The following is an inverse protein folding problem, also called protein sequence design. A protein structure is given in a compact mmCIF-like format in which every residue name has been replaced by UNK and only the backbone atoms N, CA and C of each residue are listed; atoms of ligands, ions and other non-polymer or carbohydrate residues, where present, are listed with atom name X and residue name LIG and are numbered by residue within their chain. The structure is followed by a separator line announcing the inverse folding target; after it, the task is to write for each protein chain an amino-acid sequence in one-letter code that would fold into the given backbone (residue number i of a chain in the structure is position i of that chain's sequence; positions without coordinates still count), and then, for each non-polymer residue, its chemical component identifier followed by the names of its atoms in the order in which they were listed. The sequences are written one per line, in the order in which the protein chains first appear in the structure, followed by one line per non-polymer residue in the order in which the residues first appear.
data_IF_940850827750
#
_entry.id   IF_940850827750
#
_cell.length_a   1.000
_cell.length_b   1.000
_cell.length_c   1.000
_cell.angle_alpha   90.00
_cell.angle_beta   90.00
_cell.angle_gamma   90.00
#
_symmetry.space_group_name_H-M   'P 1'
#
loop_
_entity.id
_entity.type
_entity.pdbx_description
1 polymer ?
#
# COMPACT_ATOMS: atom_id res chain seq x y z
N UNK A 1 12.91 -54.51 21.10
CA UNK A 1 12.90 -53.68 19.71
C UNK A 1 12.07 -53.13 19.00
N UNK A 2 11.08 -54.63 18.59
CA UNK A 2 10.13 -54.28 17.46
C UNK A 2 8.64 -53.32 18.02
N UNK A 3 8.52 -53.03 19.91
CA UNK A 3 7.25 -52.47 20.17
C UNK A 3 7.34 -50.94 20.37
N UNK A 4 8.46 -50.63 20.23
CA UNK A 4 8.98 -49.39 20.39
C UNK A 4 9.09 -48.42 19.42
N UNK A 5 9.26 -48.95 18.31
CA UNK A 5 8.97 -48.23 16.58
C UNK A 5 7.72 -48.28 16.28
N UNK A 6 6.94 -49.18 17.02
CA UNK A 6 5.18 -48.99 16.87
C UNK A 6 4.65 -47.94 17.67
N UNK A 7 4.96 -47.32 19.03
CA UNK A 7 4.80 -46.61 19.62
C UNK A 7 5.25 -45.12 18.99
N UNK A 8 6.14 -44.78 18.46
CA UNK A 8 7.13 -43.97 17.95
C UNK A 8 6.29 -43.14 16.36
N UNK A 9 5.67 -44.37 15.89
CA UNK A 9 4.90 -44.12 14.52
C UNK A 9 3.35 -44.11 14.61
N UNK A 10 3.07 -44.01 16.10
CA UNK A 10 1.54 -43.80 16.37
C UNK A 10 1.40 -42.58 16.75
N UNK A 11 2.09 -42.03 17.24
CA UNK A 11 2.32 -40.59 17.55
C UNK A 11 2.61 -39.67 16.62
N UNK A 12 3.46 -40.01 15.64
CA UNK A 12 3.37 -38.94 14.38
C UNK A 12 2.08 -39.13 13.96
N UNK A 13 1.80 -40.56 13.64
CA UNK A 13 0.14 -40.35 13.10
C UNK A 13 -1.17 -39.43 13.61
N UNK A 14 -0.87 -39.72 14.86
CA UNK A 14 -1.96 -39.00 15.72
C UNK A 14 -1.70 -37.71 15.52
N UNK A 15 -0.29 -36.98 14.94
CA UNK A 15 -0.02 -35.40 14.97
C UNK A 15 0.00 -34.93 13.57
N UNK A 16 0.08 -36.05 12.47
CA UNK A 16 -1.06 -36.05 11.04
C UNK A 16 -1.79 -35.68 11.03
N UNK A 17 -2.72 -36.58 11.86
CA UNK A 17 -4.47 -36.69 11.89
C UNK A 17 -4.99 -35.21 12.28
N UNK A 18 -4.14 -34.81 13.71
CA UNK A 18 -4.61 -34.00 14.46
C UNK A 18 -4.31 -32.18 13.39
N UNK A 19 -3.52 -31.83 12.82
CA UNK A 19 -2.72 -30.96 11.49
C UNK A 19 -4.09 -30.94 10.28
N UNK A 20 -4.11 -32.34 10.08
CA UNK A 20 -5.10 -32.48 8.50
C UNK A 20 -5.98 -31.96 9.43
N UNK A 21 -6.93 -32.62 10.22
CA UNK A 21 -7.89 -32.43 10.88
C UNK A 21 -8.33 -30.66 11.19
N UNK A 22 -7.32 -30.04 11.88
CA UNK A 22 -7.33 -28.47 11.82
C UNK A 22 -7.52 -27.83 10.65
N UNK A 23 -6.45 -27.88 9.66
CA UNK A 23 -6.88 -27.56 8.08
C UNK A 23 -7.97 -27.75 7.53
N UNK A 24 -8.80 -29.06 7.58
CA UNK A 24 -9.45 -29.24 7.24
C UNK A 24 -10.86 -28.49 7.47
N UNK A 25 -11.23 -28.18 8.75
CA UNK A 25 -11.73 -27.11 9.66
C UNK A 25 -11.89 -26.20 9.71
N UNK A 26 -10.62 -25.65 9.10
CA UNK A 26 -10.03 -24.08 8.84
C UNK A 26 -10.65 -23.67 7.32
N UNK A 27 -10.01 -24.82 6.25
CA UNK A 27 -10.79 -24.58 5.00
C UNK A 27 -12.08 -24.57 4.94
N UNK A 28 -13.25 -25.89 5.63
CA UNK A 28 -14.46 -25.72 5.64
C UNK A 28 -15.41 -24.65 6.51
N UNK A 29 -14.49 -23.85 7.62
CA UNK A 29 -15.07 -22.16 7.71
C UNK A 29 -14.93 -21.19 7.18
N UNK A 30 -13.77 -21.04 6.32
CA UNK A 30 -14.23 -19.95 4.75
C UNK A 30 -15.11 -20.18 4.04
N UNK A 31 -15.93 -21.03 4.47
CA UNK A 31 -16.97 -21.69 2.72
C UNK A 31 -18.41 -20.85 3.71
N UNK A 32 -19.06 -20.55 3.02
CA UNK A 32 -20.65 -20.02 3.55
C UNK A 32 -21.48 -21.20 4.16
N UNK A 33 -22.09 -21.43 5.18
CA UNK A 33 -22.95 -22.49 5.38
C UNK A 33 -23.59 -23.46 4.10
N UNK A 34 -24.41 -23.30 3.39
CA UNK A 34 -24.59 -23.79 2.01
C UNK A 34 -23.40 -24.02 1.21
N UNK A 35 -22.61 -23.55 0.90
CA UNK A 35 -21.19 -24.52 0.48
C UNK A 35 -20.49 -25.23 1.08
N UNK A 36 -20.48 -25.44 2.43
CA UNK A 36 -20.13 -26.32 3.62
C UNK A 36 -20.73 -27.55 3.16
N UNK A 37 -22.74 -27.58 3.26
CA UNK A 37 -23.05 -28.64 3.31
C UNK A 37 -22.77 -28.84 2.13
N UNK A 38 -22.29 -28.74 0.52
CA UNK A 38 -22.49 -29.23 -1.09
C UNK A 38 -21.02 -29.68 -0.47
N UNK A 39 -20.29 -29.41 0.13
CA UNK A 39 -18.79 -30.00 0.40
C UNK A 39 -18.92 -31.21 1.19
N UNK A 40 -19.35 -31.77 1.64
CA UNK A 40 -19.80 -32.10 3.09
C UNK A 40 -20.86 -33.49 1.68
N UNK A 41 -21.62 -32.98 1.29
CA UNK A 41 -22.43 -34.21 0.37
C UNK A 41 -21.15 -34.72 -0.72
N UNK A 42 -20.68 -33.92 -1.47
CA UNK A 42 -19.68 -33.99 -2.25
C UNK A 42 -18.50 -35.46 -1.54
N UNK A 43 -17.75 -34.78 -0.60
CA UNK A 43 -17.36 -35.67 -0.33
C UNK A 43 -17.89 -36.85 0.93
N UNK A 44 -19.12 -37.47 1.17
CA UNK A 44 -19.71 -38.39 1.21
C UNK A 44 -20.18 -38.96 0.14
N UNK A 45 -20.06 -38.79 -0.81
CA UNK A 45 -21.09 -39.03 -2.22
C UNK A 45 -19.48 -39.64 -2.98
N UNK A 46 -18.05 -39.16 -2.63
CA UNK A 46 -17.04 -40.02 -3.20
C UNK A 46 -16.94 -41.06 -2.39
N UNK A 47 -16.82 -40.91 -0.68
CA UNK A 47 -16.47 -42.03 0.08
C UNK A 47 -17.31 -43.59 -0.12
N UNK A 48 -18.91 -43.05 -0.45
CA UNK A 48 -19.62 -44.28 -0.76
C UNK A 48 -19.38 -44.53 -2.27
N UNK A 49 -18.98 -44.01 -3.09
CA UNK A 49 -18.21 -44.57 -4.31
C UNK A 49 -17.39 -45.77 -4.25
N UNK A 50 -16.60 -45.33 -3.59
CA UNK A 50 -15.88 -46.32 -2.87
C UNK A 50 -15.35 -47.32 -2.35
N UNK A 51 -16.79 -47.45 -1.35
CA UNK A 51 -17.21 -48.94 -0.57
C UNK A 51 -18.29 -49.40 -1.71
N UNK A 52 -17.59 -50.35 -2.37
CA UNK A 52 -18.68 -51.16 -3.51
C UNK A 52 -19.55 -51.75 -2.20
N UNK A 53 -21.04 -51.52 -2.31
CA UNK A 53 -21.84 -51.80 -2.22
C UNK A 53 -22.35 -53.06 -2.79
N UNK A 54 -21.92 -54.50 -2.63
CA UNK A 54 -22.80 -55.74 -3.37
C UNK A 54 -24.05 -55.73 -3.04
N UNK A 55 -24.67 -55.10 -3.30
CA UNK A 55 -26.64 -55.18 -3.23
C UNK A 55 -27.07 -56.01 -4.24
N UNK A 56 -27.75 -57.68 -3.84
CA UNK A 56 -28.28 -58.60 -4.68
C UNK A 56 -29.69 -57.70 -4.77
N UNK A 57 -30.57 -57.41 -5.70
CA UNK A 57 -31.42 -57.38 -6.10
C UNK A 57 -32.35 -55.78 -6.03
N UNK A 58 -33.01 -55.74 -6.71
CA UNK A 58 -34.49 -54.77 -7.23
C UNK A 58 -33.53 -53.29 -7.38
N UNK A 59 -33.88 -53.21 -8.83
CA UNK A 59 -33.99 -51.83 -9.09
C UNK A 59 -32.96 -50.18 -9.11
N UNK A 60 -31.74 -50.92 -8.50
CA UNK A 60 -31.04 -49.77 -7.92
C UNK A 60 -30.84 -48.88 -8.95
N UNK A 61 -31.45 -47.24 -9.37
CA UNK A 61 -30.77 -46.36 -10.23
C UNK A 61 -29.52 -46.08 -9.47
N UNK A 62 -28.66 -46.55 -11.14
CA UNK A 62 -27.13 -46.78 -10.98
C UNK A 62 -26.90 -45.62 -10.52
N UNK A 63 -26.60 -44.81 -9.12
CA UNK A 63 -26.13 -43.78 -9.24
C UNK A 63 -24.98 -43.72 -9.21
N UNK A 64 -24.53 -42.63 -10.20
CA UNK A 64 -22.99 -42.90 -10.48
C UNK A 64 -22.54 -41.68 -8.96
N UNK A 65 -22.12 -41.74 -8.44
CA UNK A 65 -21.75 -40.99 -7.22
C UNK A 65 -20.87 -40.60 -7.48
N UNK A 66 -19.97 -41.52 -8.33
CA UNK A 66 -18.48 -40.93 -8.32
C UNK A 66 -18.96 -39.40 -9.37
N UNK A 67 -19.71 -39.69 -10.02
CA UNK A 67 -20.22 -38.64 -11.80
C UNK A 67 -20.48 -37.37 -10.54
N UNK A 68 -21.64 -38.12 -9.31
CA UNK A 68 -22.53 -37.07 -8.73
C UNK A 68 -21.52 -35.94 -7.88
N UNK A 69 -20.64 -36.84 -7.49
CA UNK A 69 -19.51 -35.73 -6.41
C UNK A 69 -18.80 -34.72 -7.05
N UNK A 70 -18.42 -35.52 -8.50
CA UNK A 70 -17.60 -34.79 -9.17
C UNK A 70 -18.05 -33.57 -9.85
N UNK A 71 -19.82 -33.67 -10.48
CA UNK A 71 -20.39 -32.34 -10.60
C UNK A 71 -20.91 -31.35 -9.35
N UNK A 72 -20.51 -31.72 -7.72
CA UNK A 72 -20.58 -31.02 -6.72
C UNK A 72 -19.46 -30.03 -6.30
N UNK A 73 -18.10 -30.54 -6.74
CA UNK A 73 -17.32 -29.99 -6.87
C UNK A 73 -16.51 -29.10 -7.92
N UNK A 74 -17.44 -29.47 -9.10
CA UNK A 74 -17.02 -29.00 -10.16
C UNK A 74 -17.91 -27.54 -10.07
N UNK A 75 -19.29 -27.67 -9.52
CA UNK A 75 -20.38 -26.31 -8.92
C UNK A 75 -19.51 -25.81 -8.04
N UNK A 76 -19.52 -26.31 -6.70
CA UNK A 76 -18.42 -25.74 -5.85
C UNK A 76 -16.89 -24.86 -6.39
N UNK A 77 -16.38 -25.45 -7.20
CA UNK A 77 -15.29 -24.64 -8.00
C UNK A 77 -15.68 -23.08 -8.47
N UNK A 78 -16.96 -23.49 -9.44
CA UNK A 78 -17.46 -22.52 -10.32
C UNK A 78 -17.72 -21.64 -9.51
N UNK A 79 -18.81 -21.05 -8.69
CA UNK A 79 -19.13 -20.81 -7.53
C UNK A 79 -17.98 -20.14 -7.17
N UNK A 80 -16.61 -20.90 -6.48
CA UNK A 80 -15.58 -19.86 -5.60
C UNK A 80 -14.77 -19.08 -6.41
N UNK A 81 -14.56 -19.51 -7.99
CA UNK A 81 -14.24 -18.83 -8.66
C UNK A 81 -14.97 -17.61 -9.29
N UNK A 82 -15.99 -17.75 -9.07
CA UNK A 82 -17.26 -16.52 -9.64
C UNK A 82 -17.01 -15.50 -8.67
N UNK A 83 -16.90 -15.80 -7.08
CA UNK A 83 -16.49 -14.80 -6.61
C UNK A 83 -15.48 -14.21 -5.87
N UNK A 84 -14.33 -15.04 -6.63
CA UNK A 84 -13.12 -14.19 -6.60
C UNK A 84 -13.04 -12.97 -8.12
N UNK A 85 -13.90 -13.95 -9.18
CA UNK A 85 -13.39 -12.66 -10.47
C UNK A 85 -14.32 -11.49 -9.54
N UNK A 86 -15.40 -11.38 -9.38
CA UNK A 86 -16.42 -10.57 -9.11
C UNK A 86 -15.35 -9.61 -7.68
N UNK A 87 -14.84 -10.17 -6.67
CA UNK A 87 -13.97 -9.43 -6.01
C UNK A 87 -13.29 -8.90 -6.46
N UNK A 88 -12.16 -9.49 -7.57
CA UNK A 88 -11.09 -9.11 -7.96
C UNK A 88 -11.57 -7.69 -9.07
N UNK A 89 -12.43 -7.88 -9.82
CA UNK A 89 -12.92 -6.69 -10.41
C UNK A 89 -13.65 -5.41 -9.47
N UNK A 90 -14.35 -5.47 -8.91
CA UNK A 90 -14.50 -4.64 -7.60
C UNK A 90 -13.36 -3.91 -7.22
N UNK A 91 -11.86 -4.72 -6.74
CA UNK A 91 -10.64 -4.24 -6.08
C UNK A 91 -9.89 -3.60 -7.90
N UNK A 92 -10.50 -3.78 -9.01
CA UNK A 92 -10.09 -2.76 -10.38
C UNK A 92 -10.92 -1.87 -10.11
N UNK A 93 -12.31 -1.57 -9.71
CA UNK A 93 -12.96 -0.10 -9.81
C UNK A 93 -12.47 0.08 -8.68
N UNK A 94 -12.19 0.03 -7.72
CA UNK A 94 -11.73 1.15 -6.10
C UNK A 94 -10.42 1.30 -6.55
N UNK A 95 -9.06 0.81 -7.41
CA UNK A 95 -8.15 0.93 -7.71
C UNK A 95 -8.83 2.63 -8.86
N UNK A 96 -9.46 1.87 -9.50
CA UNK A 96 -9.86 3.20 -10.24
C UNK A 96 -10.03 4.58 -10.24
N UNK A 97 -11.05 4.24 -9.08
CA UNK A 97 -11.76 5.38 -8.53
C UNK A 97 -10.42 5.92 -7.31
N UNK A 98 -9.83 5.15 -6.81
CA UNK A 98 -8.27 5.75 -6.50
C UNK A 98 -7.51 6.46 -6.80
N UNK A 99 -6.91 5.90 -8.37
CA UNK A 99 -6.12 6.96 -9.42
C UNK A 99 -7.00 8.46 -9.78
N UNK A 100 -8.67 8.53 -9.39
CA UNK A 100 -8.85 9.85 -9.18
C UNK A 100 -8.56 10.91 -8.35
N UNK A 101 -8.28 10.38 -7.59
CA UNK A 101 -8.15 11.02 -6.17
C UNK A 101 -6.45 11.49 -5.82
N UNK A 102 -5.83 10.90 -6.80
CA UNK A 102 -4.03 11.60 -6.86
C UNK A 102 -3.90 12.03 -8.31
N UNK A 103 -2.96 13.62 -8.55
CA UNK A 103 -2.82 14.25 -9.58
C UNK A 103 -2.46 13.18 -10.91
N UNK A 104 -2.89 13.26 -12.58
CA UNK A 104 -2.44 12.73 -13.44
C UNK A 104 -0.76 13.14 -13.75
N UNK A 105 -1.09 14.74 -13.52
CA UNK A 105 -0.16 15.12 -13.79
C UNK A 105 0.53 16.72 -12.99
N UNK A 106 1.99 16.45 -13.00
CA UNK A 106 1.72 18.04 -11.96
C UNK A 106 1.71 19.09 -12.36
N UNK A 107 1.21 19.98 -10.98
CA UNK A 107 1.20 21.16 -11.48
C UNK A 107 1.89 21.83 -12.12
N UNK A 108 2.07 23.06 -13.04
CA UNK A 108 3.15 23.83 -13.73
C UNK A 108 3.82 24.60 -12.51
N UNK A 109 4.57 24.90 -12.14
CA UNK A 109 5.51 25.41 -11.30
C UNK A 109 6.78 26.77 -11.64
N UNK A 110 6.65 27.92 -11.71
CA UNK A 110 7.72 28.87 -11.84
C UNK A 110 8.83 28.57 -11.14
N UNK A 111 10.29 28.12 -12.24
CA UNK A 111 11.27 28.11 -11.46
C UNK A 111 11.47 26.53 -11.03
N UNK A 112 10.45 25.66 -10.75
CA UNK A 112 10.53 24.76 -10.70
C UNK A 112 10.11 23.14 -11.63
N UNK A 113 10.50 22.16 -11.47
CA UNK A 113 9.71 20.81 -12.28
C UNK A 113 9.44 19.44 -11.14
N UNK A 114 8.39 19.17 -11.22
CA UNK A 114 7.79 18.33 -10.42
C UNK A 114 7.75 17.03 -11.36
N UNK A 115 7.93 15.27 -11.44
CA UNK A 115 7.38 14.34 -11.09
C UNK A 115 6.90 13.54 -10.11
N UNK A 116 6.19 12.24 -10.91
CA UNK A 116 5.77 11.40 -9.58
C UNK A 116 5.86 9.68 -10.01
N UNK A 117 5.92 9.27 -9.47
CA UNK A 117 5.62 7.59 -9.84
C UNK A 117 5.47 6.87 -9.05
N UNK A 118 4.27 5.83 -8.96
CA UNK A 118 3.98 5.02 -8.35
C UNK A 118 3.74 3.41 -8.53
N UNK A 119 4.32 2.48 -7.82
CA UNK A 119 4.23 1.23 -8.42
C UNK A 119 3.28 0.74 -7.14
N UNK A 120 2.04 0.37 -7.16
CA UNK A 120 1.94 -0.85 -6.26
C UNK A 120 1.37 -2.05 -6.17
N UNK A 121 1.66 -2.27 -4.79
CA UNK A 121 1.89 -3.87 -4.33
C UNK A 121 0.94 -4.64 -5.03
N UNK A 122 -0.73 -3.99 -4.25
CA UNK A 122 -1.62 -4.48 -3.95
C UNK A 122 -2.63 -3.67 -5.15
N UNK A 123 -3.90 -4.48 -5.74
CA UNK A 123 -4.92 -3.68 -6.52
C UNK A 123 -5.22 -2.01 -6.01
N UNK A 124 -5.13 -1.91 -4.63
CA UNK A 124 -5.46 -0.67 -4.26
C UNK A 124 -4.27 0.02 -3.51
N UNK A 125 -3.55 0.80 -3.41
CA UNK A 125 -2.53 1.73 -2.31
C UNK A 125 -2.82 1.92 -1.00
N UNK A 126 -2.07 1.97 0.01
CA UNK A 126 -2.33 2.98 0.68
C UNK A 126 -1.24 3.94 0.97
N UNK A 127 -0.45 4.41 0.02
CA UNK A 127 0.53 5.67 -0.37
C UNK A 127 -0.95 6.75 -0.91
N UNK A 128 -0.01 8.04 -0.62
CA UNK A 128 -0.86 9.17 -1.16
C UNK A 128 0.79 10.05 -1.67
N UNK A 129 0.16 10.61 -2.38
CA UNK A 129 1.15 11.68 -3.27
C UNK A 129 0.17 13.03 -3.72
N UNK A 130 0.75 14.00 -3.88
CA UNK A 130 0.20 14.69 -4.00
C UNK A 130 0.80 16.03 -4.12
N UNK A 131 0.97 17.11 -6.00
CA UNK A 131 1.12 18.31 -5.58
C UNK A 131 0.06 19.44 -5.98
N UNK A 132 -0.54 20.58 -5.46
CA UNK A 132 -1.41 21.18 -5.48
C UNK A 132 -1.11 22.70 -5.07
N UNK A 133 -1.87 23.95 -6.08
CA UNK A 133 -1.88 25.18 -5.52
C UNK A 133 -3.50 25.29 -4.72
N UNK A 134 -3.92 25.43 -3.84
CA UNK A 134 -4.92 25.61 -3.23
C UNK A 134 -6.07 26.45 -3.30
N UNK A 135 -5.23 27.51 -3.76
CA UNK A 135 -6.15 28.83 -4.57
C UNK A 135 -5.05 28.69 -6.17
N UNK A 136 -5.91 28.12 -7.23
CA UNK A 136 -5.05 27.81 -8.38
C UNK A 136 -5.18 29.61 -9.24
N UNK A 137 -5.89 30.69 -8.75
CA UNK A 137 -5.33 31.68 -8.94
C UNK A 137 -4.30 32.22 -8.54
N UNK A 138 -3.87 32.54 -7.45
CA UNK A 138 -2.69 32.98 -6.64
C UNK A 138 -1.02 32.69 -7.05
N UNK A 139 -1.16 31.07 -7.50
CA UNK A 139 0.08 30.68 -7.49
C UNK A 139 0.78 30.17 -6.37
N UNK A 140 0.83 31.00 -5.89
CA UNK A 140 1.51 32.21 -4.26
C UNK A 140 2.44 30.40 -3.47
N UNK A 141 1.33 29.94 -3.18
CA UNK A 141 1.41 28.09 -2.45
C UNK A 141 1.30 27.29 -3.07
N UNK A 142 2.45 26.34 -3.28
CA UNK A 142 2.17 25.00 -3.41
C UNK A 142 2.38 24.08 -2.32
N UNK A 143 1.46 23.32 -2.56
CA UNK A 143 1.53 22.44 -1.52
C UNK A 143 1.79 20.80 -2.25
N UNK A 144 2.83 20.65 -1.59
CA UNK A 144 3.37 18.84 -2.02
C UNK A 144 3.49 18.15 -0.38
N UNK A 145 2.87 16.79 -0.75
CA UNK A 145 2.25 15.95 0.13
C UNK A 145 2.99 14.15 -0.04
N UNK A 146 3.04 13.51 0.39
CA UNK A 146 3.58 12.31 0.31
C UNK A 146 3.29 11.69 1.92
N UNK A 147 2.38 11.14 1.94
CA UNK A 147 2.04 10.07 2.69
C UNK A 147 2.07 8.50 2.68
N UNK A 148 2.02 7.31 3.68
CA UNK A 148 1.68 5.76 3.71
C UNK A 148 1.18 5.62 4.92
N UNK A 149 -0.29 5.27 4.79
CA UNK A 149 -1.10 4.59 5.47
C UNK A 149 -0.96 2.63 6.29
N UNK A 150 -0.60 3.56 7.55
CA UNK A 150 -0.36 1.82 7.53
C UNK A 150 -1.80 0.75 7.60
N UNK A 151 -1.15 -0.48 6.96
CA UNK A 151 -1.91 -1.48 6.61
C UNK A 151 -1.56 -1.92 5.13
N UNK A 152 -2.85 -2.73 4.60
CA UNK A 152 -2.50 -3.21 3.16
C UNK A 152 -4.00 -3.11 2.78
N UNK A 153 -4.41 -2.71 1.14
CA UNK A 153 -5.00 -3.89 0.57
C UNK A 153 -6.62 -2.49 1.04
N UNK A 154 -7.96 -2.80 1.28
CA UNK A 154 -8.80 -2.18 0.91
C UNK A 154 -9.16 -0.79 2.28
N UNK A 155 -8.78 -1.63 3.41
CA UNK A 155 -9.06 -0.74 4.91
C UNK A 155 -7.82 0.27 4.58
N UNK A 156 -6.36 0.29 4.24
CA UNK A 156 -5.61 1.41 4.15
C UNK A 156 -5.88 2.18 3.07
N UNK A 157 -6.60 2.10 1.94
CA UNK A 157 -7.06 2.77 1.07
C UNK A 157 -8.67 3.53 1.02
N UNK A 158 -8.79 3.13 2.29
CA UNK A 158 -9.80 4.36 2.22
C UNK A 158 -9.98 4.81 3.34
N UNK A 159 -9.14 4.85 4.52
CA UNK A 159 -7.97 5.87 4.97
C UNK A 159 -7.47 6.47 4.42
N UNK A 160 -6.86 6.13 3.37
CA UNK A 160 -6.08 7.27 2.52
C UNK A 160 -6.73 7.75 2.22
N UNK A 161 -8.32 7.95 1.16
CA UNK A 161 -8.65 8.82 0.67
C UNK A 161 -9.40 9.63 1.83
N UNK A 162 -10.19 9.54 2.81
CA UNK A 162 -10.29 9.89 4.16
C UNK A 162 -8.67 11.20 4.07
N UNK A 163 -7.75 11.14 3.92
CA UNK A 163 -6.67 11.75 4.85
C UNK A 163 -7.15 12.67 3.71
N UNK A 164 -6.44 12.18 2.23
CA UNK A 164 -7.01 13.10 1.10
C UNK A 164 -8.04 14.17 1.04
N UNK A 165 -9.15 13.50 1.21
CA UNK A 165 -10.02 14.88 1.54
C UNK A 165 -9.96 15.54 2.85
N UNK A 166 -9.83 15.05 3.56
CA UNK A 166 -9.23 16.32 5.19
C UNK A 166 -8.50 17.21 4.75
N UNK A 167 -7.41 16.99 3.94
CA UNK A 167 -6.26 17.94 3.58
C UNK A 167 -6.68 18.88 2.25
N UNK A 168 -7.57 18.43 1.64
CA UNK A 168 -8.06 19.04 0.37
C UNK A 168 -8.90 20.27 1.18
N UNK A 169 -9.79 19.83 2.16
CA UNK A 169 -9.99 20.82 3.00
C UNK A 169 -9.89 21.70 3.84
N UNK A 170 -9.06 21.12 4.81
CA UNK A 170 -7.90 21.84 5.67
C UNK A 170 -7.47 23.11 5.05
N UNK A 171 -6.74 22.78 3.84
CA UNK A 171 -5.91 23.67 3.18
C UNK A 171 -6.32 25.24 2.64
N UNK A 172 -7.60 24.67 2.25
CA UNK A 172 -8.30 26.11 1.69
C UNK A 172 -8.73 27.26 3.00
N UNK A 173 -8.85 26.64 4.38
CA UNK A 173 -8.90 27.59 5.40
C UNK A 173 -7.45 28.74 5.40
N UNK A 174 -7.07 28.35 5.01
CA UNK A 174 -5.25 29.38 4.74
C UNK A 174 -4.54 29.28 5.95
N UNK A 175 -4.81 28.15 6.78
CA UNK A 175 -3.81 28.04 8.19
C UNK A 175 -2.37 28.03 8.24
N UNK A 176 -1.48 28.01 9.21
CA UNK A 176 -0.70 28.08 9.14
C UNK A 176 -0.19 26.43 9.20
N UNK A 177 1.25 25.85 8.26
CA UNK A 177 1.41 24.43 8.35
C UNK A 177 0.89 23.53 9.58
N UNK A 178 1.43 24.24 10.62
CA UNK A 178 1.75 23.14 12.12
C UNK A 178 -0.14 22.93 12.58
N UNK A 179 -0.84 24.08 12.24
CA UNK A 179 -2.16 23.90 12.13
C UNK A 179 -2.69 22.91 11.51
N UNK A 180 -2.47 22.56 10.50
CA UNK A 180 -3.03 22.05 9.21
C UNK A 180 -3.10 20.71 9.80
N UNK A 181 -1.50 20.19 10.24
CA UNK A 181 -1.14 19.02 10.57
C UNK A 181 -1.66 18.80 11.41
N UNK A 182 -2.00 19.11 13.06
CA UNK A 182 -2.41 18.90 13.88
C UNK A 182 -3.87 19.08 13.89
N UNK A 183 -4.37 19.67 12.78
CA UNK A 183 -5.92 19.35 12.61
C UNK A 183 -5.82 18.12 11.97
N UNK A 184 -5.20 17.64 10.74
CA UNK A 184 -5.09 16.64 10.52
C UNK A 184 -4.71 15.28 10.98
N UNK A 185 -3.92 15.29 12.36
CA UNK A 185 -3.66 14.44 13.45
C UNK A 185 -4.60 14.20 14.34
N UNK A 186 -5.80 15.02 14.74
CA UNK A 186 -7.09 14.87 15.44
C UNK A 186 -7.71 14.14 14.73
N UNK A 187 -8.14 14.57 13.28
CA UNK A 187 -9.26 13.76 12.63
C UNK A 187 -8.71 12.06 12.70
N UNK A 188 -7.45 12.17 12.20
CA UNK A 188 -6.76 10.59 11.78
C UNK A 188 -7.16 9.82 13.37
N UNK A 189 -6.73 10.85 14.30
CA UNK A 189 -7.22 10.32 15.58
C UNK A 189 -8.39 9.94 16.05
N UNK A 190 -9.33 10.37 15.59
CA UNK A 190 -10.64 9.64 15.50
C UNK A 190 -11.23 8.60 15.03
N UNK A 191 -10.25 8.09 14.00
CA UNK A 191 -10.55 6.87 13.08
C UNK A 191 -9.56 6.07 13.27
N UNK A 192 -8.21 5.92 13.99
CA UNK A 192 -7.08 5.35 14.22
C UNK A 192 -7.47 3.45 14.85
N UNK A 193 -8.29 3.46 15.09
CA UNK A 193 -8.84 2.27 16.31
C UNK A 193 -7.75 2.39 17.88
N UNK A 194 -7.27 3.08 18.21
CA UNK A 194 -6.68 3.95 19.32
C UNK A 194 -5.00 3.41 19.03
N UNK A 195 -5.02 4.44 17.65
CA UNK A 195 -3.04 3.93 17.40
C UNK A 195 -3.16 3.12 16.65
N UNK A 196 -3.59 2.01 16.33
CA UNK A 196 -3.38 0.84 15.81
C UNK A 196 -3.56 0.58 14.24
N UNK A 197 -4.06 2.02 13.72
CA UNK A 197 -3.74 2.58 12.17
C UNK A 197 -3.30 4.34 12.61
N UNK A 198 -2.25 4.22 11.65
CA UNK A 198 -1.57 5.86 11.95
C UNK A 198 -1.53 5.73 10.48
N UNK A 199 -1.12 7.09 10.30
CA UNK A 199 -0.24 7.56 8.99
C UNK A 199 0.87 8.14 8.77
N UNK A 200 1.86 7.97 8.36
CA UNK A 200 3.07 8.65 7.91
C UNK A 200 2.99 9.48 7.08
N UNK A 201 3.70 10.56 7.41
CA UNK A 201 3.33 11.61 6.20
C UNK A 201 4.23 13.19 6.13
N UNK A 202 4.65 13.49 4.99
CA UNK A 202 5.84 14.58 4.59
C UNK A 202 4.75 15.59 4.10
N UNK A 203 4.28 16.60 4.73
CA UNK A 203 3.61 17.97 3.84
C UNK A 203 4.59 19.11 4.33
N UNK A 204 4.45 19.67 2.58
CA UNK A 204 4.84 21.00 2.49
C UNK A 204 4.59 22.26 1.77
N UNK A 205 4.92 22.92 1.95
CA UNK A 205 4.49 24.08 1.62
C UNK A 205 5.43 25.31 0.84
N UNK A 206 5.63 25.12 -0.62
CA UNK A 206 6.88 25.82 -1.22
C UNK A 206 5.89 27.14 -1.91
N UNK A 207 6.85 28.44 -1.92
CA UNK A 207 6.50 29.44 -1.76
C UNK A 207 7.54 29.93 -3.23
N UNK A 208 6.77 30.00 -4.18
CA UNK A 208 7.47 29.77 -5.91
C UNK A 208 8.19 31.27 -5.92
N UNK A 209 7.42 32.27 -5.50
CA UNK A 209 8.29 33.96 -5.43
C UNK A 209 9.46 33.39 -4.41
N UNK A 210 9.58 33.28 -3.33
CA UNK A 210 10.32 33.70 -2.14
C UNK A 210 11.45 32.30 -2.32
N UNK A 211 10.86 30.80 -3.27
CA UNK A 211 11.45 29.85 -3.07
C UNK A 211 11.82 29.25 -1.61
N UNK A 212 11.18 29.68 -1.05
CA UNK A 212 10.82 29.43 0.53
C UNK A 212 10.06 27.76 0.72
N UNK A 213 10.70 26.64 1.23
CA UNK A 213 9.94 25.67 1.25
C UNK A 213 9.86 25.82 3.18
N UNK A 214 8.03 25.50 3.55
CA UNK A 214 8.00 25.00 4.62
C UNK A 214 7.75 23.86 4.90
N UNK A 215 7.90 22.80 5.94
CA UNK A 215 8.04 21.12 6.10
C UNK A 215 7.85 21.01 7.37
N UNK A 216 7.04 19.99 7.25
CA UNK A 216 6.64 19.17 8.49
C UNK A 216 6.93 17.34 8.37
N UNK A 217 7.82 16.87 9.21
CA UNK A 217 7.49 15.02 8.65
C UNK A 217 6.97 14.64 10.34
N UNK A 218 5.43 14.45 9.76
CA UNK A 218 4.88 13.14 10.56
C UNK A 218 5.01 11.75 10.48
N UNK A 219 6.39 11.83 10.55
CA UNK A 219 6.77 10.23 11.55
C UNK A 219 6.73 9.15 9.92
N UNK A 220 7.28 9.84 8.45
CA UNK A 220 7.34 9.52 7.64
C UNK A 220 8.87 9.29 7.55
N UNK A 221 9.65 8.38 6.38
CA UNK A 221 10.63 8.99 5.85
C UNK A 221 11.03 10.04 5.53
N UNK A 222 12.38 10.42 5.82
CA UNK A 222 12.84 11.84 5.58
C UNK A 222 13.16 12.33 4.23
N UNK A 223 12.38 12.85 3.43
CA UNK A 223 12.87 13.76 2.19
C UNK A 223 14.50 13.73 2.09
N UNK A 224 15.28 13.26 1.03
CA UNK A 224 16.32 13.75 0.50
C UNK A 224 16.11 15.09 -0.19
N UNK A 225 17.24 16.12 0.28
CA UNK A 225 17.70 17.65 -0.41
C UNK A 225 19.31 17.38 -0.66
N UNK A 226 19.61 17.00 -2.38
CA UNK A 226 20.12 16.98 -2.81
C UNK A 226 20.59 18.48 -3.23
N UNK A 227 21.44 19.28 -2.93
CA UNK A 227 21.97 20.51 -3.12
C UNK A 227 22.55 20.52 -4.47
N UNK A 228 22.90 21.67 -4.96
CA UNK A 228 23.78 21.98 -6.51
C UNK A 228 25.46 21.47 -6.23
N UNK A 229 25.76 21.71 -5.10
CA UNK A 229 26.86 20.96 -4.72
C UNK A 229 27.40 19.40 -4.82
N UNK A 230 26.34 18.89 -4.50
CA UNK A 230 26.13 17.44 -4.40
C UNK A 230 26.27 17.56 -2.52
N UNK A 231 25.70 18.25 -1.81
CA UNK A 231 25.49 18.30 -0.51
C UNK A 231 24.49 17.63 -0.21
N UNK A 232 24.45 16.93 0.97
CA UNK A 232 22.82 15.77 0.97
C UNK A 232 22.54 16.38 2.33
N UNK A 233 21.39 16.37 2.43
CA UNK A 233 20.81 17.13 3.66
C UNK A 233 19.00 16.12 3.58
N UNK A 234 18.77 15.99 5.07
CA UNK A 234 17.52 15.04 5.23
C UNK A 234 16.65 15.97 6.19
N UNK A 235 15.10 15.90 5.89
CA UNK A 235 14.08 16.72 6.11
C UNK A 235 13.18 15.98 7.48
N UNK A 236 13.76 16.29 8.36
CA UNK A 236 13.45 15.45 9.60
C UNK A 236 12.64 16.00 10.73
N UNK A 237 12.20 17.59 10.65
CA UNK A 237 11.98 18.41 11.31
C UNK A 237 10.42 17.74 11.55
N UNK A 238 9.61 17.57 12.47
CA UNK A 238 8.15 17.12 12.64
C UNK A 238 7.77 16.70 13.81
N UNK A 239 7.70 15.04 13.99
CA UNK A 239 6.41 14.98 15.06
C UNK A 239 6.46 13.42 14.73
N UNK A 240 5.63 12.70 15.85
CA UNK A 240 4.52 11.35 15.72
C UNK A 240 3.77 10.96 14.24
N UNK A 241 3.64 9.79 13.82
CA UNK A 241 2.86 9.81 13.02
C UNK A 241 1.40 10.33 12.83
N UNK A 242 0.40 10.59 12.38
CA UNK A 242 -0.61 11.08 12.10
C UNK A 242 -1.52 10.24 12.91
N UNK A 243 -2.66 9.98 13.79
CA UNK A 243 -3.33 8.96 14.33
C UNK A 243 -3.14 7.83 15.43
N UNK A 244 -1.58 8.64 15.51
CA UNK A 244 -1.40 8.07 17.19
C UNK A 244 -1.67 8.86 18.59
N UNK A 245 -1.52 10.12 18.40
CA UNK A 245 -2.12 10.50 19.82
C UNK A 245 -2.93 12.48 19.45
N UNK A 246 -3.59 12.42 19.83
CA UNK A 246 -4.55 13.69 19.72
C UNK A 246 -4.09 14.49 19.74
N UNK A 247 -2.73 14.98 21.17
CA UNK A 247 -2.27 16.00 21.52
C UNK A 247 -0.98 16.01 21.35
N UNK A 248 -0.51 15.70 19.83
CA UNK A 248 0.87 15.69 19.50
C UNK A 248 1.28 17.07 18.97
N UNK A 249 2.53 17.73 19.41
CA UNK A 249 3.10 18.73 19.42
C UNK A 249 3.62 18.43 17.97
N UNK A 250 3.90 19.52 16.57
CA UNK A 250 4.35 18.93 15.49
C UNK A 250 5.46 20.11 15.63
N UNK A 251 6.87 19.63 14.98
CA UNK A 251 7.91 20.89 14.76
C UNK A 251 7.79 20.80 13.40
N UNK A 252 7.86 21.87 12.85
CA UNK A 252 7.99 22.91 11.37
C UNK A 252 9.79 23.46 11.42
N UNK A 253 9.85 23.16 10.04
CA UNK A 253 10.91 24.00 9.60
C UNK A 253 11.02 24.72 7.99
N UNK A 254 12.18 25.38 8.07
CA UNK A 254 12.01 26.02 6.50
C UNK A 254 13.67 25.98 5.90
N UNK A 255 13.11 26.23 4.56
CA UNK A 255 14.63 26.08 4.01
C UNK A 255 14.05 27.16 2.59
N UNK A 256 15.33 27.40 1.96
CA UNK A 256 15.58 27.83 0.39
C UNK A 256 16.26 27.10 0.12
N UNK A 257 15.34 27.00 -1.36
CA UNK A 257 15.58 25.46 -2.53
C UNK A 257 16.18 26.41 -3.86
N UNK A 258 17.52 26.50 -3.73
CA UNK A 258 18.07 27.16 -4.51
C UNK A 258 18.09 26.25 -6.08
N UNK A 259 18.29 26.79 -7.47
CA UNK A 259 18.35 26.60 -8.62
C UNK A 259 19.50 25.32 -8.81
N UNK A 260 19.00 24.35 -9.02
CA UNK A 260 20.01 23.11 -9.28
C UNK A 260 19.47 21.93 -8.16
N UNK A 261 18.92 22.33 -6.80
CA UNK A 261 18.80 22.05 -5.18
C UNK A 261 17.57 20.96 -6.06
N UNK A 262 17.67 19.42 -5.62
CA UNK A 262 16.28 18.41 -5.90
C UNK A 262 16.28 17.79 -4.53
N UNK A 263 14.69 17.92 -4.21
CA UNK A 263 14.09 17.36 -2.98
C UNK A 263 13.60 16.46 -3.67
N UNK A 264 13.83 15.20 -2.76
CA UNK A 264 13.22 13.75 -3.31
C UNK A 264 12.81 12.94 -2.53
N UNK A 265 11.37 12.76 -2.46
CA UNK A 265 10.18 11.74 -1.09
C UNK A 265 10.14 10.22 -2.16
N UNK A 266 10.11 9.22 -1.25
CA UNK A 266 9.71 8.34 -1.21
C UNK A 266 9.10 7.48 0.13
N UNK A 267 8.32 6.66 -0.16
CA UNK A 267 7.62 5.78 0.47
C UNK A 267 8.47 4.45 1.00
N UNK A 268 7.70 3.85 2.30
CA UNK A 268 8.43 2.57 2.97
C UNK A 268 8.41 1.62 1.95
N UNK A 269 9.58 1.13 1.28
CA UNK A 269 9.69 0.17 0.16
C UNK A 269 10.63 -0.95 0.34
N UNK A 270 11.52 -0.18 1.40
CA UNK A 270 12.59 -1.45 2.50
C UNK A 270 13.84 0.12 2.95
N UNK A 271 14.95 -0.73 3.42
CA UNK A 271 15.75 -0.70 3.85
C UNK A 271 17.18 -0.26 2.62
N UNK A 272 16.21 -0.60 1.47
CA UNK A 272 16.92 -0.05 0.46
C UNK A 272 17.32 1.20 0.03
N UNK A 273 16.55 2.28 0.54
CA UNK A 273 16.75 3.65 0.21
C UNK A 273 17.71 4.32 1.40
N UNK A 274 18.17 3.43 2.27
CA UNK A 274 18.78 4.01 3.07
C UNK A 274 20.25 3.30 2.39
N UNK A 275 20.49 2.95 1.42
CA UNK A 275 21.70 1.95 1.13
C UNK A 275 22.46 3.24 0.50
N UNK A 276 23.97 2.93 1.22
CA UNK A 276 25.02 4.04 0.43
C UNK A 276 24.94 3.89 -1.04
N UNK A 277 24.56 3.13 -2.02
CA UNK A 277 24.41 3.00 -3.29
C UNK A 277 23.28 4.07 -3.69
N UNK A 278 22.17 3.86 -2.84
CA UNK A 278 21.12 4.82 -3.51
C UNK A 278 21.47 6.33 -3.12
N UNK A 279 22.06 6.83 -1.83
CA UNK A 279 22.39 7.65 -1.73
C UNK A 279 23.36 8.14 -2.58
N UNK A 280 24.52 7.42 -3.07
CA UNK A 280 25.56 7.76 -4.21
C UNK A 280 24.72 7.84 -5.85
N UNK A 281 23.82 6.94 -5.79
CA UNK A 281 23.03 8.04 -6.80
C UNK A 281 22.65 8.92 -6.85
N UNK A 282 21.83 9.42 -5.97
CA UNK A 282 21.56 11.17 -5.58
C UNK A 282 22.80 12.05 -5.59
N UNK A 283 23.52 11.53 -4.92
CA UNK A 283 24.63 12.44 -5.15
C UNK A 283 25.25 13.16 -5.68
N UNK A 284 25.59 12.24 -7.24
CA UNK A 284 25.52 12.50 -8.40
C UNK A 284 24.45 12.32 -9.17
N UNK A 285 23.42 12.86 -8.99
CA UNK A 285 22.08 13.50 -10.28
C UNK A 285 23.17 14.54 -10.72
N UNK A 286 22.76 14.05 -12.47
CA UNK A 286 23.06 14.84 -13.75
C UNK A 286 22.04 16.11 -13.40
N UNK A 287 22.29 17.08 -14.37
CA UNK A 287 21.63 18.32 -13.95
C UNK A 287 20.19 18.09 -15.20
N UNK A 288 19.27 16.88 -14.88
CA UNK A 288 18.58 16.39 -15.40
C UNK A 288 16.65 17.26 -15.00
N UNK A 289 16.08 17.02 -15.46
CA UNK A 289 14.44 17.59 -15.08
C UNK A 289 14.06 16.75 -14.14
N UNK A 290 12.96 16.79 -13.43
CA UNK A 290 12.02 16.13 -12.65
C UNK A 290 11.95 14.49 -12.76
N UNK A 291 11.31 14.71 -14.10
CA UNK A 291 10.64 13.42 -15.01
C UNK A 291 11.74 12.39 -15.05
N UNK A 292 13.29 13.09 -15.75
CA UNK A 292 13.95 12.41 -16.15
C UNK A 292 15.09 11.59 -14.78
N UNK A 293 14.92 12.76 -13.75
CA UNK A 293 15.68 12.00 -12.42
C UNK A 293 15.21 10.88 -11.93
N UNK A 294 13.38 11.37 -11.78
CA UNK A 294 12.49 10.15 -11.43
C UNK A 294 12.61 8.59 -11.83
N UNK A 295 13.14 8.87 -13.90
CA UNK A 295 13.24 7.59 -14.45
C UNK A 295 13.96 6.96 -14.05
N UNK A 296 15.23 7.88 -13.92
CA UNK A 296 16.80 7.58 -13.15
C UNK A 296 16.38 6.49 -11.68
N UNK A 297 15.57 7.20 -10.68
CA UNK A 297 15.57 6.44 -9.40
C UNK A 297 14.70 5.36 -9.76
N UNK A 298 13.98 5.37 -9.88
CA UNK A 298 12.96 3.96 -10.70
C UNK A 298 13.26 2.96 -11.27
N UNK A 299 14.24 3.10 -12.13
CA UNK A 299 15.02 2.36 -12.88
C UNK A 299 16.11 1.86 -11.60
N UNK A 300 17.03 2.29 -10.68
CA UNK A 300 17.86 1.74 -10.09
C UNK A 300 17.18 1.08 -8.80
N UNK A 301 15.85 1.23 -8.68
CA UNK A 301 14.92 0.31 -7.39
C UNK A 301 14.93 -0.97 -8.46
N UNK A 302 14.50 -0.82 -9.53
CA UNK A 302 14.34 -1.92 -10.09
C UNK A 302 15.56 -2.95 -10.38
N UNK A 303 16.53 -2.34 -10.50
CA UNK A 303 18.09 -2.82 -10.68
C UNK A 303 18.31 -3.75 -9.40
N UNK A 304 17.59 -3.27 -8.20
CA UNK A 304 17.91 -3.77 -6.70
C UNK A 304 17.13 -4.98 -6.31
N UNK A 305 15.49 -4.60 -6.70
CA UNK A 305 14.52 -5.46 -6.55
C UNK A 305 14.92 -6.78 -7.38
N UNK A 306 15.07 -6.44 -8.40
CA UNK A 306 15.65 -7.87 -9.02
C UNK A 306 14.33 -8.47 -9.94
N UNK A 307 14.76 -9.75 -9.59
CA UNK A 307 13.20 -10.73 -9.38
C UNK A 307 12.30 -10.97 -8.07
N UNK A 308 12.98 -10.14 -7.42
CA UNK A 308 12.09 -10.41 -5.75
C UNK A 308 10.47 -10.08 -6.36
N UNK A 309 9.25 -10.71 -5.80
CA UNK A 309 8.05 -9.66 -5.70
C UNK A 309 7.94 -8.74 -4.73
N UNK A 310 7.74 -7.64 -4.92
CA UNK A 310 7.70 -6.53 -4.48
C UNK A 310 6.52 -6.49 -3.01
N UNK A 311 7.36 -6.09 -1.76
CA UNK A 311 6.83 -5.96 -0.31
C UNK A 311 5.45 -5.11 0.01
N UNK A 312 5.64 -4.10 -0.87
CA UNK A 312 4.96 -2.79 -0.04
C UNK A 312 4.82 -1.87 -1.48
N UNK A 313 3.99 -0.73 -1.38
CA UNK A 313 3.90 -0.02 -2.40
C UNK A 313 5.16 0.98 -2.46
N UNK A 314 5.64 1.06 -3.64
CA UNK A 314 6.60 2.24 -3.56
C UNK A 314 6.49 3.47 -4.19
N UNK A 315 6.05 4.69 -3.85
CA UNK A 315 5.89 6.16 -4.49
C UNK A 315 7.14 6.78 -4.38
N UNK A 316 7.58 7.24 -5.48
CA UNK A 316 8.48 8.58 -5.59
C UNK A 316 8.45 9.82 -6.15
N UNK A 317 8.58 10.59 -5.67
CA UNK A 317 8.38 12.20 -5.81
C UNK A 317 9.55 12.66 -5.98
N UNK A 318 9.97 13.97 -6.93
CA UNK A 318 11.29 14.65 -7.41
C UNK A 318 10.42 15.85 -7.51
N UNK A 319 10.93 16.97 -6.82
CA UNK A 319 11.15 18.14 -6.95
C UNK A 319 12.07 18.94 -7.21
N UNK A 320 12.68 19.39 -8.45
CA UNK A 320 13.75 20.27 -9.01
C UNK A 320 13.57 21.64 -9.05
N UNK A 321 14.47 22.40 -8.13
CA UNK A 321 14.59 23.59 -7.67
C UNK A 321 15.26 24.63 -9.67
N UNK A 322 14.82 24.95 -10.59
CA UNK A 322 15.16 25.75 -11.91
C UNK A 322 15.35 27.20 -11.64
N UNK A 323 17.05 27.38 -12.69
CA UNK A 323 16.64 28.56 -13.06
C UNK A 323 15.47 29.32 -13.78
N UNK A 324 14.71 30.11 -13.64
CA UNK A 324 13.63 30.89 -14.29
C UNK A 324 14.03 31.27 -16.00
N UNK A 325 14.27 30.00 -16.62
CA UNK A 325 14.14 30.72 -17.95
C UNK A 325 13.37 31.10 -18.13
N UNK A 326 13.63 32.74 -19.02
CA UNK A 326 12.88 33.85 -19.46
C UNK A 326 12.81 33.51 -20.65
#
# INVERSE_FOLDING_TARGET
MKEAEGLESQRGLRRLYGIAKTLFWSLLMKLTPARRVLLLVAFAMLVMSGLKFHSEKNAALDMNFEVMAALLFLLLLSLELADKVTMKRDLEIAREIQSWLVPSEPPKVVGADIAFATRPQNSVAGDYYDAFYPNPSALDRLMVVIADVAGKSVPAALLMATLQASLRTIVEENVPLVDLVARLNYYACAHSLNGLRFTTAVLCEYNPNSRRLNYVNAGHNAPILRRANGTLETLEAGGLPLGIRPATNYETASLELKPGDALIFFTDGGEEFGNARWLNAIRNLPDWDAQQTLQLLMKRVDEFVGVTRQSDDITCLVFRSRAETL
#
